data_IF_041680807788
#
_entry.id   IF_041680807788
#
_cell.length_a   1.000
_cell.length_b   1.000
_cell.length_c   1.000
_cell.angle_alpha   90.00
_cell.angle_beta   90.00
_cell.angle_gamma   90.00
#
_symmetry.space_group_name_H-M   'P 1'
#
loop_
_entity.id
_entity.type
_entity.pdbx_description
1 polymer ?
#
# COMPACT_ATOMS: atom_id res chain seq x y z
N UNK A 1 -3.90 15.88 11.31
CA UNK A 1 -3.51 15.31 9.98
C UNK A 1 -2.60 14.67 9.95
N UNK A 2 -2.16 13.62 10.06
CA UNK A 2 -0.75 12.92 9.89
C UNK A 2 -0.39 13.17 8.57
N UNK A 3 0.10 13.87 8.46
CA UNK A 3 1.22 14.23 7.12
C UNK A 3 2.46 14.01 6.96
N UNK A 4 2.96 13.19 8.06
CA UNK A 4 4.13 12.53 8.04
C UNK A 4 4.45 10.97 7.60
N UNK A 5 5.50 11.24 7.20
CA UNK A 5 5.68 9.13 6.66
C UNK A 5 6.46 9.00 7.57
N UNK A 6 6.08 7.61 8.44
CA UNK A 6 6.42 7.41 9.89
C UNK A 6 6.49 5.60 9.51
N UNK A 7 7.37 5.34 8.96
CA UNK A 7 7.97 4.12 8.83
C UNK A 7 7.76 3.14 10.35
N UNK A 8 8.06 3.88 10.93
CA UNK A 8 8.01 2.64 12.38
C UNK A 8 6.24 2.52 12.57
N UNK A 9 5.30 3.05 12.64
CA UNK A 9 3.49 3.22 12.30
C UNK A 9 3.79 1.28 11.35
N UNK A 10 4.01 1.52 10.94
CA UNK A 10 3.98 0.50 9.59
C UNK A 10 4.81 -0.83 10.05
N UNK A 11 5.86 -0.76 10.82
CA UNK A 11 6.75 -1.93 11.75
C UNK A 11 5.58 -2.61 12.96
N UNK A 12 5.24 -1.33 13.42
CA UNK A 12 5.26 -1.45 14.87
C UNK A 12 3.28 -2.52 14.25
N UNK A 13 2.15 -1.61 14.01
CA UNK A 13 1.45 -1.94 13.32
C UNK A 13 1.45 -3.84 12.90
N UNK A 14 2.24 -3.94 11.63
CA UNK A 14 3.18 -5.36 11.48
C UNK A 14 2.85 -6.42 12.19
N UNK A 15 3.87 -5.98 13.28
CA UNK A 15 4.47 -6.39 14.42
C UNK A 15 3.26 -7.00 15.30
N UNK A 16 2.31 -6.05 15.27
CA UNK A 16 1.19 -6.56 16.55
C UNK A 16 -0.04 -7.06 15.69
N UNK A 17 -0.18 -6.62 14.48
CA UNK A 17 -1.07 -8.08 13.63
C UNK A 17 -0.48 -9.44 13.51
N UNK A 18 1.24 -9.29 13.25
CA UNK A 18 1.71 -10.69 13.25
C UNK A 18 1.74 -11.39 14.48
N UNK A 19 1.77 -10.90 15.80
CA UNK A 19 2.84 -11.45 17.03
C UNK A 19 1.38 -11.61 18.47
N UNK A 20 0.41 -10.78 17.92
CA UNK A 20 -0.54 -10.22 19.04
C UNK A 20 -1.82 -11.09 17.65
N UNK A 21 -2.18 -10.57 16.82
CA UNK A 21 -3.29 -10.78 16.35
C UNK A 21 -3.22 -12.44 15.62
N UNK A 22 -2.16 -12.46 15.38
CA UNK A 22 -1.85 -14.21 14.94
C UNK A 22 -2.81 -14.03 13.44
N UNK A 23 -2.11 -13.27 12.32
CA UNK A 23 -2.47 -12.74 11.23
C UNK A 23 -2.37 -14.04 10.25
N UNK A 24 -1.09 -14.35 10.67
CA UNK A 24 -0.25 -15.68 9.91
C UNK A 24 0.50 -16.71 10.83
N UNK A 25 -0.35 -17.48 11.57
CA UNK A 25 0.07 -18.41 12.48
C UNK A 25 0.27 -19.88 11.52
N UNK A 26 1.49 -19.78 11.03
CA UNK A 26 1.75 -21.01 10.25
C UNK A 26 3.18 -21.54 10.84
N UNK A 27 2.89 -21.09 12.04
CA UNK A 27 5.39 -21.35 12.38
C UNK A 27 6.15 -20.58 11.55
N UNK A 28 5.86 -19.71 10.57
CA UNK A 28 7.13 -18.98 9.54
C UNK A 28 6.66 -17.62 10.28
N UNK A 29 8.43 -17.19 10.10
CA UNK A 29 8.78 -15.92 10.39
C UNK A 29 8.56 -14.83 9.29
N UNK A 30 7.70 -13.83 9.28
CA UNK A 30 7.29 -12.74 8.47
C UNK A 30 8.24 -11.68 8.78
N UNK A 31 8.51 -10.51 7.75
CA UNK A 31 9.39 -9.07 7.99
C UNK A 31 8.54 -8.59 7.24
N UNK A 32 8.68 -7.05 7.56
CA UNK A 32 8.59 -5.94 6.30
C UNK A 32 9.85 -4.88 6.66
N UNK A 33 9.81 -4.86 5.19
CA UNK A 33 11.16 -3.63 4.84
C UNK A 33 10.21 -3.09 3.51
N UNK A 34 11.52 -1.83 3.51
CA UNK A 34 10.70 -0.59 2.76
C UNK A 34 11.42 -0.41 1.14
N UNK A 35 11.49 -0.66 0.29
CA UNK A 35 12.48 -0.11 -0.84
C UNK A 35 11.62 0.71 -1.96
N UNK A 36 11.62 1.94 -1.89
CA UNK A 36 11.40 3.29 -2.53
C UNK A 36 11.95 3.55 -3.55
N UNK A 37 12.76 2.36 -4.74
CA UNK A 37 12.72 2.20 -6.15
C UNK A 37 11.97 0.80 -6.40
N UNK A 38 11.42 0.19 -5.82
CA UNK A 38 10.78 -1.09 -6.08
C UNK A 38 9.41 -0.39 -7.33
N UNK A 39 9.31 -0.89 -8.30
CA UNK A 39 8.14 -1.10 -9.07
C UNK A 39 6.82 -2.51 -8.28
N UNK A 40 5.80 -2.42 -9.40
CA UNK A 40 4.70 -3.57 -9.74
C UNK A 40 5.56 -4.58 -10.46
N UNK A 41 6.53 -4.31 -10.76
CA UNK A 41 6.76 -5.16 -12.03
C UNK A 41 7.99 -6.56 -11.84
N UNK A 42 7.35 -7.52 -11.08
CA UNK A 42 8.02 -8.81 -10.93
C UNK A 42 8.30 -9.47 -12.42
N UNK A 43 10.05 -9.60 -12.25
CA UNK A 43 10.16 -10.71 -13.41
C UNK A 43 9.53 -12.12 -13.70
N UNK A 44 10.25 -12.67 -14.36
CA UNK A 44 9.93 -14.32 -14.63
C UNK A 44 10.82 -15.09 -13.80
N UNK A 45 12.29 -14.73 -13.58
CA UNK A 45 13.04 -15.02 -12.60
C UNK A 45 12.24 -15.25 -11.17
N UNK A 46 12.60 -13.80 -10.70
CA UNK A 46 11.77 -13.50 -9.28
C UNK A 46 10.18 -14.28 -9.13
N UNK A 47 9.59 -14.36 -10.14
CA UNK A 47 8.39 -15.08 -9.85
C UNK A 47 8.82 -16.80 -9.58
N UNK A 48 9.95 -17.23 -10.38
CA UNK A 48 10.03 -18.49 -10.40
C UNK A 48 10.63 -18.68 -8.93
N UNK A 49 11.37 -17.48 -8.20
CA UNK A 49 11.68 -17.46 -6.86
C UNK A 49 10.79 -17.10 -6.03
N UNK A 50 9.41 -17.48 -6.43
CA UNK A 50 8.50 -17.07 -5.57
C UNK A 50 7.57 -15.68 -5.15
N UNK A 51 8.44 -14.71 -5.61
CA UNK A 51 8.11 -13.32 -5.43
C UNK A 51 6.81 -13.26 -6.37
N UNK A 52 5.96 -12.52 -5.56
CA UNK A 52 4.72 -12.25 -6.04
C UNK A 52 4.24 -10.33 -5.80
N UNK A 53 3.09 -9.96 -6.22
CA UNK A 53 3.29 -8.44 -6.20
C UNK A 53 1.24 -8.19 -5.98
N UNK A 54 1.18 -6.94 -4.72
CA UNK A 54 -0.16 -6.91 -4.97
C UNK A 54 -0.12 -4.93 -4.62
N UNK A 55 -1.01 -4.94 -5.00
CA UNK A 55 -1.34 -3.05 -5.12
C UNK A 55 -2.03 -2.36 -4.12
N UNK A 56 -2.51 -1.66 -3.34
CA UNK A 56 -3.54 -0.96 -2.81
C UNK A 56 -3.79 0.53 -2.93
N UNK A 57 -4.84 0.87 -2.73
CA UNK A 57 -5.17 2.39 -2.82
C UNK A 57 -5.64 2.54 -1.00
N UNK A 58 -5.09 3.39 -0.67
CA UNK A 58 -5.71 4.10 0.58
C UNK A 58 -5.30 5.38 0.63
N UNK A 59 -6.06 6.24 1.81
CA UNK A 59 -6.18 7.57 1.90
C UNK A 59 -5.10 7.74 2.82
N UNK A 60 -4.20 9.64 2.44
CA UNK A 60 -3.24 9.69 3.27
C UNK A 60 -3.00 11.05 2.88
N UNK A 61 -2.18 12.08 3.64
CA UNK A 61 -2.13 13.09 3.58
C UNK A 61 -0.51 13.63 3.47
N UNK A 62 -0.74 14.51 2.89
CA UNK A 62 1.22 14.94 2.48
C UNK A 62 1.26 16.68 2.70
N UNK A 63 2.57 16.46 2.93
CA UNK A 63 2.81 18.53 3.41
C UNK A 63 4.31 18.55 2.17
N UNK A 64 3.91 19.11 1.55
CA UNK A 64 4.89 20.02 0.47
C UNK A 64 6.33 20.41 1.62
N UNK A 65 7.13 19.75 1.33
CA UNK A 65 8.21 20.48 2.06
C UNK A 65 9.16 21.52 2.20
N UNK A 66 8.50 22.57 0.45
CA UNK A 66 8.90 23.50 0.05
C UNK A 66 8.25 24.26 0.49
N UNK A 67 6.73 24.55 0.92
CA UNK A 67 5.88 25.54 0.83
C UNK A 67 4.80 25.30 1.65
N UNK A 68 4.99 24.00 2.34
CA UNK A 68 3.97 23.67 3.73
C UNK A 68 2.77 23.87 3.22
N UNK A 69 2.22 23.69 2.13
CA UNK A 69 0.97 23.39 2.17
C UNK A 69 1.01 21.93 2.15
N UNK A 70 -0.41 21.45 3.25
CA UNK A 70 -1.07 20.50 3.40
C UNK A 70 -2.29 20.04 2.33
N UNK A 71 -2.19 18.48 1.73
CA UNK A 71 -3.25 18.25 1.19
C UNK A 71 -3.61 16.48 1.44
N UNK A 72 -5.01 16.45 1.49
CA UNK A 72 -5.39 15.06 1.38
C UNK A 72 -5.42 14.02 -0.19
N UNK A 73 -5.11 13.08 -0.17
CA UNK A 73 -5.51 11.81 -1.19
C UNK A 73 -6.67 10.82 -0.94
N UNK A 74 -7.37 10.70 -1.78
CA UNK A 74 -7.95 9.00 -1.04
C UNK A 74 -7.62 8.24 -2.26
N UNK A 75 -6.37 8.66 -2.81
CA UNK A 75 -5.82 7.32 -3.51
C UNK A 75 -4.13 7.86 -3.28
N UNK A 76 -3.57 7.32 -2.26
CA UNK A 76 -2.13 6.99 -2.41
C UNK A 76 -1.95 4.84 -2.66
N UNK A 77 -1.17 5.34 -3.56
CA UNK A 77 -0.95 4.15 -4.07
C UNK A 77 0.22 3.50 -3.25
N UNK A 78 0.14 1.90 -2.82
CA UNK A 78 1.23 1.00 -2.46
C UNK A 78 1.79 0.03 -2.49
N UNK A 79 2.58 -0.23 -2.87
CA UNK A 79 2.99 -1.65 -3.67
C UNK A 79 3.75 -2.25 -2.96
N UNK A 80 3.35 -3.67 -2.63
CA UNK A 80 3.87 -4.67 -1.98
C UNK A 80 3.93 -5.78 -2.66
N UNK A 81 5.80 -5.88 -2.62
CA UNK A 81 6.47 -7.61 -3.25
C UNK A 81 6.50 -8.34 -1.99
N UNK A 82 5.91 -9.67 -2.30
CA UNK A 82 5.94 -10.04 -1.26
C UNK A 82 6.32 -12.28 -1.58
N UNK A 83 7.35 -12.69 -0.86
CA UNK A 83 7.33 -13.92 -1.20
C UNK A 83 7.41 -14.86 0.26
N UNK A 84 7.35 -16.27 0.57
CA UNK A 84 7.67 -17.28 1.24
C UNK A 84 8.82 -18.02 0.72
N UNK A 85 9.87 -18.25 1.62
CA UNK A 85 10.96 -19.05 0.98
C UNK A 85 11.36 -20.11 2.39
N UNK A 86 11.26 -21.13 2.08
CA UNK A 86 11.92 -21.82 3.52
C UNK A 86 11.63 -21.53 4.82
N UNK A 87 9.87 -21.20 5.18
CA UNK A 87 9.77 -20.37 6.16
C UNK A 87 10.27 -19.22 6.42
N UNK A 88 10.69 -18.38 6.39
CA UNK A 88 10.89 -17.51 5.86
C UNK A 88 10.39 -16.33 4.86
N UNK A 89 9.12 -15.73 5.63
CA UNK A 89 8.21 -14.58 4.80
C UNK A 89 8.92 -13.11 5.14
N UNK A 90 9.03 -12.88 3.58
CA UNK A 90 9.18 -11.05 2.87
C UNK A 90 8.26 -10.43 2.47
N UNK A 91 8.33 -9.07 3.35
CA UNK A 91 7.15 -8.04 2.53
C UNK A 91 8.33 -7.27 2.30
N UNK A 92 8.19 -6.46 1.24
CA UNK A 92 8.75 -5.28 0.96
C UNK A 92 7.82 -4.11 0.49
N UNK A 93 7.46 -2.75 0.78
CA UNK A 93 6.89 -1.86 0.40
C UNK A 93 7.27 -0.71 -0.09
N UNK A 94 6.33 -0.16 -0.82
CA UNK A 94 6.94 1.16 -1.10
C UNK A 94 5.51 1.87 -1.33
N UNK A 95 5.46 3.18 -0.80
CA UNK A 95 4.27 4.05 -0.54
C UNK A 95 4.89 5.09 -2.04
N UNK A 96 3.72 5.53 -2.88
CA UNK A 96 4.39 6.20 -3.62
C UNK A 96 3.60 8.04 -3.25
N UNK A 97 4.45 8.81 -3.99
CA UNK A 97 4.22 10.30 -3.24
C UNK A 97 3.53 10.95 -4.02
N UNK A 98 2.92 12.23 -3.97
CA UNK A 98 2.39 13.12 -4.50
C UNK A 98 2.89 14.33 -4.56
N UNK A 99 3.24 14.98 -6.00
CA UNK A 99 3.75 16.37 -6.56
C UNK A 99 2.69 17.47 -5.74
N UNK A 100 3.46 18.71 -5.11
CA UNK A 100 2.30 19.61 -4.70
C UNK A 100 2.12 20.84 -6.11
N UNK A 101 0.76 20.85 -6.02
CA UNK A 101 0.27 21.80 -6.98
C UNK A 101 0.72 22.72 -7.07
N UNK A 102 0.95 23.55 -6.52
CA UNK A 102 1.86 25.33 -6.28
C UNK A 102 2.94 25.33 -6.70
N UNK A 103 4.13 24.25 -6.39
CA UNK A 103 5.48 24.22 -6.82
C UNK A 103 5.50 23.52 -8.25
N UNK A 104 4.50 23.08 -8.58
CA UNK A 104 4.59 22.33 -9.92
C UNK A 104 5.99 21.69 -10.51
N UNK A 105 6.46 20.91 -9.00
CA UNK A 105 7.69 20.37 -9.32
C UNK A 105 7.80 18.95 -9.48
N UNK A 106 9.07 18.44 -10.02
CA UNK A 106 8.82 17.12 -10.24
C UNK A 106 9.46 16.30 -9.14
N UNK A 107 9.14 16.91 -7.94
CA UNK A 107 9.56 15.95 -6.55
C UNK A 107 8.18 15.55 -6.19
N UNK A 108 8.35 14.07 -5.34
CA UNK A 108 7.27 13.76 -4.84
C UNK A 108 7.51 13.63 -2.93
N UNK A 109 6.63 13.48 -2.43
CA UNK A 109 6.46 13.81 -1.18
C UNK A 109 5.79 12.90 -0.52
N UNK A 110 6.50 11.77 0.42
CA UNK A 110 5.68 10.54 0.80
C UNK A 110 4.20 10.76 1.38
N UNK A 111 3.40 10.21 1.26
CA UNK A 111 2.49 10.15 2.68
C UNK A 111 2.59 10.01 3.61
N UNK A 112 1.69 10.97 4.80
CA UNK A 112 0.98 10.94 6.19
C UNK A 112 -0.03 9.69 6.08
N UNK A 113 0.38 8.86 6.76
CA UNK A 113 -1.52 7.74 7.19
C UNK A 113 -1.29 8.13 8.61
N UNK A 114 -3.02 7.38 8.34
CA UNK A 114 -3.62 7.71 9.81
C UNK A 114 -3.57 5.81 10.14
N UNK A 115 -3.48 5.32 11.59
CA UNK A 115 -3.23 3.97 11.92
C UNK A 115 -4.03 2.78 11.71
N UNK A 116 -5.42 3.79 11.34
CA UNK A 116 -6.27 2.68 10.74
C UNK A 116 -6.20 2.39 8.70
N UNK A 117 -5.30 3.35 8.55
CA UNK A 117 -5.50 2.67 6.94
C UNK A 117 -4.00 2.28 6.88
N UNK A 118 -3.08 2.33 7.74
CA UNK A 118 -1.90 1.36 7.47
C UNK A 118 -2.69 -0.53 8.22
N UNK A 119 -3.41 -0.09 9.22
CA UNK A 119 -3.75 -1.97 9.63
C UNK A 119 -4.71 -2.28 8.31
N UNK A 120 -5.52 -0.95 7.85
CA UNK A 120 -6.49 -1.68 6.40
C UNK A 120 -5.36 -2.42 5.81
N UNK A 121 -4.30 -1.84 5.33
CA UNK A 121 -3.53 -2.04 4.00
C UNK A 121 -2.95 -3.46 4.37
N UNK A 122 -2.47 -3.36 5.75
CA UNK A 122 -1.55 -4.38 6.24
C UNK A 122 -2.82 -5.80 6.04
N UNK A 123 -3.95 -5.90 6.52
CA UNK A 123 -4.87 -7.16 6.99
C UNK A 123 -4.86 -7.35 5.20
N UNK A 124 -5.14 -6.33 4.16
CA UNK A 124 -5.18 -6.62 3.10
C UNK A 124 -4.17 -7.55 1.99
N UNK A 125 -3.08 -7.10 2.73
CA UNK A 125 -1.54 -7.65 2.18
C UNK A 125 -1.51 -9.26 3.08
N UNK A 126 -2.19 -9.32 4.36
CA UNK A 126 -2.02 -10.48 5.08
C UNK A 126 -2.82 -11.58 4.40
N UNK A 127 -4.16 -10.95 3.64
CA UNK A 127 -4.82 -12.22 3.04
C UNK A 127 -4.19 -12.27 1.96
N UNK A 128 -3.54 -11.45 1.14
CA UNK A 128 -2.84 -11.93 -0.19
C UNK A 128 -2.00 -12.97 0.01
N UNK A 129 -1.35 -12.91 1.40
CA UNK A 129 -0.06 -13.76 1.93
C UNK A 129 -0.86 -15.16 2.44
N UNK A 130 -1.72 -15.23 2.83
CA UNK A 130 -2.93 -16.59 2.95
C UNK A 130 -2.81 -17.49 1.77
N UNK A 131 -3.58 -16.57 1.18
CA UNK A 131 -4.29 -17.08 -0.73
C UNK A 131 -3.02 -17.34 -1.05
N UNK A 132 -2.18 -17.25 -0.91
CA UNK A 132 -1.08 -16.87 -2.65
C UNK A 132 0.40 -17.97 -1.99
N UNK A 133 0.24 -17.61 -0.88
CA UNK A 133 1.41 -18.73 0.11
C UNK A 133 1.06 -19.49 0.84
N UNK A 134 0.07 -19.72 1.53
CA UNK A 134 -0.32 -21.04 2.22
C UNK A 134 -1.63 -21.44 1.31
N UNK A 135 -2.32 -20.86 0.48
CA UNK A 135 -3.07 -21.35 -0.06
C UNK A 135 -4.66 -21.72 0.70
N UNK A 136 -4.60 -21.03 1.51
CA UNK A 136 -6.30 -20.71 2.09
C UNK A 136 -6.94 -20.98 1.05
N UNK A 137 -8.04 -21.87 1.23
CA UNK A 137 -9.48 -21.25 0.42
C UNK A 137 -10.27 -20.54 0.72
N UNK A 138 -10.68 -19.76 -0.35
CA UNK A 138 -11.71 -18.51 -0.33
C UNK A 138 -13.41 -19.12 0.42
N UNK A 139 -13.32 -19.22 1.94
CA UNK A 139 -14.71 -18.73 2.75
C UNK A 139 -14.99 -17.50 1.89
N UNK A 140 -15.92 -17.61 1.17
CA UNK A 140 -16.86 -16.46 0.56
C UNK A 140 -16.32 -15.50 -0.01
N UNK A 141 -16.68 -14.87 -0.79
CA UNK A 141 -16.17 -13.72 -1.45
C UNK A 141 -17.07 -11.98 -1.18
N UNK A 142 -17.27 -12.08 -0.11
CA UNK A 142 -17.80 -10.67 0.81
C UNK A 142 -17.65 -10.39 1.81
N UNK A 143 -16.02 -9.76 2.05
CA UNK A 143 -15.61 -9.02 3.33
C UNK A 143 -14.44 -7.80 2.58
N UNK A 144 -14.18 -7.96 1.28
CA UNK A 144 -13.85 -6.75 0.35
C UNK A 144 -13.66 -6.02 -0.57
N UNK A 145 -14.90 -5.57 -0.58
CA UNK A 145 -15.91 -4.62 -1.23
C UNK A 145 -15.43 -3.27 -0.19
N UNK A 146 -14.62 -2.63 -0.54
CA UNK A 146 -14.24 -1.37 0.09
C UNK A 146 -15.08 -0.60 -0.54
N UNK A 147 -16.52 -0.60 -0.02
CA UNK A 147 -17.63 0.48 0.17
C UNK A 147 -17.05 1.27 0.93
N UNK A 148 -15.69 2.15 0.52
CA UNK A 148 -15.11 3.41 1.66
C UNK A 148 -16.20 4.18 1.03
N UNK A 149 -17.69 4.15 1.97
CA UNK A 149 -18.75 5.15 2.32
C UNK A 149 -18.00 5.23 3.66
N UNK A 150 -16.97 6.60 3.37
CA UNK A 150 -17.21 8.03 3.91
C UNK A 150 -16.44 8.97 2.78
N UNK A 151 -17.84 9.62 2.65
CA UNK A 151 -17.71 10.47 1.29
C UNK A 151 -16.95 11.97 2.18
N UNK A 152 -15.68 11.22 2.26
CA UNK A 152 -14.73 13.02 2.28
C UNK A 152 -14.63 12.98 0.72
N UNK A 153 -15.43 14.34 0.42
CA UNK A 153 -14.74 15.01 -0.62
C UNK A 153 -13.69 15.36 -0.98
N UNK A 154 -12.63 14.60 -1.66
CA UNK A 154 -11.73 14.53 -1.87
C UNK A 154 -11.44 15.12 -3.27
N UNK A 155 -10.80 16.20 -3.62
CA UNK A 155 -11.00 16.51 -5.16
C UNK A 155 -10.63 15.04 -6.05
N UNK A 156 -11.26 15.28 -7.32
CA UNK A 156 -10.45 14.31 -8.19
C UNK A 156 -9.32 13.78 -8.52
N UNK A 157 -9.08 12.13 -8.81
CA UNK A 157 -7.43 12.23 -8.76
C UNK A 157 -6.49 12.62 -9.98
N UNK A 158 -5.67 14.07 -9.21
CA UNK A 158 -4.65 14.41 -10.37
C UNK A 158 -3.61 13.76 -10.84
N UNK A 159 -3.65 12.62 -11.74
CA UNK A 159 -3.00 11.92 -12.30
C UNK A 159 -1.80 12.66 -12.51
N UNK A 160 -1.44 13.78 -13.02
CA UNK A 160 -0.36 14.28 -13.18
C UNK A 160 0.47 14.58 -11.85
N UNK A 161 -0.05 14.78 -11.07
CA UNK A 161 0.64 14.95 -9.62
C UNK A 161 1.06 13.84 -9.13
N UNK A 162 0.45 12.56 -9.76
CA UNK A 162 0.52 11.13 -8.51
C UNK A 162 1.62 10.63 -9.13
N UNK A 163 3.05 10.21 -8.13
CA UNK A 163 3.63 9.67 -8.63
C UNK A 163 3.52 8.06 -9.54
N UNK A 164 2.86 7.32 -9.12
CA UNK A 164 2.06 6.29 -9.43
C UNK A 164 1.60 6.40 -11.17
N UNK A 165 0.52 6.89 -10.68
CA UNK A 165 0.17 7.42 -12.37
C UNK A 165 1.35 8.13 -13.50
N UNK A 166 2.61 8.52 -12.92
CA UNK A 166 3.35 8.91 -13.95
C UNK A 166 4.31 7.63 -14.31
N UNK A 167 4.36 6.43 -13.57
CA UNK A 167 5.04 5.06 -13.57
C UNK A 167 3.84 4.20 -14.42
N UNK A 168 2.63 4.04 -14.20
CA UNK A 168 1.65 3.57 -15.14
C UNK A 168 1.42 2.37 -13.80
N UNK A 169 1.20 2.87 -12.49
CA UNK A 169 1.28 1.98 -11.79
C UNK A 169 -0.07 2.25 -10.73
N UNK A 170 -0.49 3.08 -10.82
CA UNK A 170 -1.98 3.36 -10.28
C UNK A 170 -3.17 2.61 -10.48
N UNK A 171 -3.72 2.14 -9.38
CA UNK A 171 -5.14 1.97 -9.73
C UNK A 171 -5.92 2.17 -10.24
N UNK A 172 -6.52 2.31 -11.25
CA UNK A 172 -7.71 2.19 -12.65
C UNK A 172 -8.47 2.97 -11.89
N UNK A 173 -9.13 4.07 -12.22
CA UNK A 173 -10.49 4.36 -11.80
C UNK A 173 -11.14 3.14 -12.91
N UNK A 174 -12.36 2.84 -11.63
CA UNK A 174 -13.61 2.23 -12.50
C UNK A 174 -14.10 3.14 -12.97
N UNK A 175 -13.85 3.42 -14.56
CA UNK A 175 -14.71 4.38 -15.46
C UNK A 175 -16.02 3.48 -15.04
N UNK A 176 -16.86 4.58 -14.66
CA UNK A 176 -18.49 3.79 -14.55
C UNK A 176 -19.10 3.82 -15.90
N UNK A 177 -19.02 2.60 -16.42
CA UNK A 177 -19.45 1.61 -17.15
C UNK A 177 -21.30 2.61 -17.25
N UNK A 178 -21.22 3.36 -18.13
CA UNK A 178 -21.94 4.36 -18.63
C UNK A 178 -23.97 3.03 -18.99
#
# INVERSE_FOLDING_TARGET
>A
MDTEWTASLWLDTFNELLNEDNELDYGDRWTLNFNYNQTDRVTEEERRRGWKVSTYCARGNFECASCTRTWASARVVLVFRYRLLRGQGTVIMRPFGQACIRCRGNKFNLPGFAEKEVEQALLRQFYKIRKNCYREEDDDEDSGRSSSESEVRTKPHEKNLCQACRMGICCVDDEDDD
#
